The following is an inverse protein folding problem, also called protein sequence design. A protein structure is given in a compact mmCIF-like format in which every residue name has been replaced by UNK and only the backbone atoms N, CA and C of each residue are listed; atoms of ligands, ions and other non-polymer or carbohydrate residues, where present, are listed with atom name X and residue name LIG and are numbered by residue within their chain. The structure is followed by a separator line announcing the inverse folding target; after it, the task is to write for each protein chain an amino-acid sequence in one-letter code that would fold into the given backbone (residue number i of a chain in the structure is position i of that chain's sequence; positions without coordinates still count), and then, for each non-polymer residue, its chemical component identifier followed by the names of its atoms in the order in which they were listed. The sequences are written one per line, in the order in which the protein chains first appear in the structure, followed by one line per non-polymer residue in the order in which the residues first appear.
data_IF_464428725891
#
_entry.id   IF_464428725891
#
_cell.length_a   1.000
_cell.length_b   1.000
_cell.length_c   1.000
_cell.angle_alpha   90.00
_cell.angle_beta   90.00
_cell.angle_gamma   90.00
#
_symmetry.space_group_name_H-M   'P 1'
#
loop_
_entity.id
_entity.type
_entity.pdbx_description
1 polymer ?
#
# COMPACT_ATOMS: atom_id res chain seq x y z
N UNK A 1 26.80 6.54 -2.88
CA UNK A 1 26.39 7.96 -3.44
C UNK A 1 25.87 8.68 -1.91
N UNK A 2 26.26 9.90 -1.79
CA UNK A 2 25.50 10.65 0.03
C UNK A 2 24.22 10.66 -0.67
N UNK A 3 23.01 10.27 0.22
CA UNK A 3 21.50 10.57 0.25
C UNK A 3 21.12 11.73 0.59
N UNK A 4 22.14 12.25 1.47
CA UNK A 4 21.81 13.60 1.88
C UNK A 4 22.95 14.78 1.66
N UNK A 5 23.07 16.15 2.19
CA UNK A 5 24.17 16.86 2.36
C UNK A 5 24.53 17.42 3.56
N UNK A 6 25.75 17.36 4.25
CA UNK A 6 26.05 17.81 5.51
C UNK A 6 26.87 18.65 5.64
N UNK A 7 26.41 19.73 5.68
CA UNK A 7 27.37 20.86 6.21
C UNK A 7 27.10 21.89 7.49
N UNK A 8 27.97 22.66 7.59
CA UNK A 8 27.64 23.82 8.74
C UNK A 8 26.68 24.60 8.57
N UNK A 9 26.12 25.27 9.50
CA UNK A 9 24.72 25.73 9.21
C UNK A 9 25.44 27.73 9.40
N UNK A 10 25.76 28.50 8.56
CA UNK A 10 26.00 29.55 8.65
C UNK A 10 25.46 30.48 10.02
N UNK A 11 23.55 30.56 9.63
CA UNK A 11 23.09 31.26 10.43
C UNK A 11 23.44 31.17 11.82
N UNK A 12 23.24 29.66 12.47
CA UNK A 12 22.91 29.04 13.83
C UNK A 12 24.52 28.56 14.22
N UNK A 13 25.33 28.43 13.74
CA UNK A 13 26.62 27.84 13.96
C UNK A 13 26.34 26.43 14.54
N UNK A 14 25.46 25.41 14.07
CA UNK A 14 25.10 24.14 14.14
C UNK A 14 25.59 23.65 12.72
N UNK A 15 25.71 21.98 12.76
CA UNK A 15 25.15 21.36 11.65
C UNK A 15 24.02 20.99 11.28
N UNK A 16 23.69 21.56 9.58
CA UNK A 16 22.72 21.02 9.21
C UNK A 16 22.63 19.68 7.82
N UNK A 17 21.94 19.08 8.33
CA UNK A 17 21.55 17.64 7.22
C UNK A 17 20.65 18.51 6.90
N UNK A 18 20.65 18.45 5.27
CA UNK A 18 19.67 18.09 4.13
C UNK A 18 19.55 17.00 3.01
N UNK A 19 18.17 16.71 3.16
CA UNK A 19 18.23 15.32 2.05
C UNK A 19 17.76 15.67 0.86
N UNK A 20 18.48 14.61 -0.03
CA UNK A 20 18.39 15.38 -1.36
C UNK A 20 17.21 15.34 -2.78
N UNK A 21 16.99 13.97 -1.88
CA UNK A 21 14.86 14.27 -2.20
C UNK A 21 14.13 15.02 -1.06
N UNK A 22 12.41 14.90 -1.65
CA UNK A 22 11.51 15.05 -1.13
C UNK A 22 11.32 14.58 -0.24
N UNK A 23 11.11 14.90 1.35
CA UNK A 23 10.70 14.10 2.33
C UNK A 23 9.47 14.99 3.08
N UNK A 24 8.40 14.40 2.95
CA UNK A 24 6.87 14.63 3.81
C UNK A 24 6.85 14.17 5.28
N UNK A 25 7.48 14.65 6.48
CA UNK A 25 7.82 13.79 8.00
C UNK A 25 6.14 14.30 8.07
N UNK A 26 5.22 12.86 9.28
CA UNK A 26 4.48 13.19 10.24
C UNK A 26 5.47 13.55 11.45
N UNK A 27 5.38 14.51 12.18
CA UNK A 27 6.62 14.85 13.46
C UNK A 27 6.09 14.30 14.46
N UNK A 28 4.35 13.95 14.37
CA UNK A 28 3.89 13.51 15.68
C UNK A 28 4.29 12.32 15.93
N UNK A 29 3.98 11.57 14.51
CA UNK A 29 4.36 9.83 14.69
C UNK A 29 5.86 9.59 14.68
N UNK A 30 6.74 10.54 14.33
CA UNK A 30 8.44 10.31 14.18
C UNK A 30 8.79 10.68 16.01
N UNK A 31 8.22 11.53 16.61
CA UNK A 31 8.61 11.65 17.96
C UNK A 31 8.81 10.54 18.65
N UNK A 32 8.01 9.72 18.88
CA UNK A 32 7.81 8.15 19.43
C UNK A 32 9.02 7.18 19.15
N UNK A 33 9.74 7.42 17.85
CA UNK A 33 11.08 7.09 17.39
C UNK A 33 12.14 7.66 18.50
N UNK A 34 12.19 8.53 19.21
CA UNK A 34 13.27 9.38 19.94
C UNK A 34 13.21 9.02 21.72
N UNK A 35 13.89 8.94 22.21
CA UNK A 35 13.77 8.65 23.49
C UNK A 35 13.63 9.87 24.32
N UNK A 36 14.22 10.83 24.06
CA UNK A 36 14.36 12.13 24.44
C UNK A 36 13.62 13.32 23.50
N UNK A 37 12.63 13.70 24.18
CA UNK A 37 12.09 14.75 22.97
C UNK A 37 11.31 15.49 23.80
N UNK A 38 11.55 16.92 23.43
CA UNK A 38 11.46 18.28 24.19
C UNK A 38 10.57 18.93 23.65
N UNK A 39 10.38 18.68 22.33
CA UNK A 39 9.42 19.94 21.66
C UNK A 39 8.80 18.83 20.61
N UNK A 40 7.41 18.59 20.54
CA UNK A 40 6.66 18.03 19.25
C UNK A 40 5.57 18.08 18.95
N UNK A 41 5.82 19.18 17.96
CA UNK A 41 4.81 19.94 16.64
C UNK A 41 4.71 18.99 15.42
N UNK A 42 3.83 20.31 14.44
CA UNK A 42 3.72 19.74 13.44
C UNK A 42 4.50 20.09 12.26
N UNK A 43 5.05 21.59 13.32
CA UNK A 43 6.24 22.44 12.70
C UNK A 43 7.74 22.00 12.89
N UNK A 44 7.89 21.82 13.90
CA UNK A 44 9.39 21.21 14.65
C UNK A 44 9.43 19.99 15.51
N UNK A 45 10.16 18.86 15.62
CA UNK A 45 10.62 18.14 16.75
C UNK A 45 11.80 18.56 17.28
N UNK A 46 11.66 18.60 18.45
CA UNK A 46 13.27 19.06 18.84
C UNK A 46 13.64 17.87 20.01
N UNK A 47 14.86 16.91 19.70
CA UNK A 47 15.16 15.88 20.56
C UNK A 47 16.84 16.18 20.66
N UNK A 48 17.28 15.22 21.87
CA UNK A 48 18.16 15.01 21.87
C UNK A 48 18.59 13.35 21.88
N UNK A 49 20.22 13.56 21.05
CA UNK A 49 20.74 12.42 20.66
C UNK A 49 22.58 12.04 20.81
N UNK A 50 22.95 11.10 22.00
CA UNK A 50 24.50 11.20 21.85
C UNK A 50 24.83 12.69 22.48
N UNK A 51 24.51 13.41 23.12
CA UNK A 51 24.14 14.63 23.85
C UNK A 51 24.63 16.15 22.88
N UNK A 52 23.82 15.80 21.53
CA UNK A 52 23.79 16.38 20.57
C UNK A 52 22.22 17.49 20.71
N UNK A 53 21.96 18.02 20.79
CA UNK A 53 20.63 18.90 20.56
C UNK A 53 19.96 18.95 18.85
N UNK A 54 18.75 18.57 18.98
CA UNK A 54 18.73 18.30 17.30
C UNK A 54 17.17 18.69 17.14
N UNK A 55 17.23 19.68 15.93
CA UNK A 55 15.88 20.00 15.50
C UNK A 55 15.52 19.51 14.10
N UNK A 56 14.33 18.82 13.86
CA UNK A 56 13.86 18.35 12.97
C UNK A 56 12.60 18.69 11.91
N UNK A 57 12.96 19.08 11.35
CA UNK A 57 11.69 19.92 10.46
C UNK A 57 10.91 18.56 9.75
N UNK A 58 9.67 18.99 9.12
CA UNK A 58 8.33 18.24 8.28
C UNK A 58 9.35 17.94 7.03
N UNK A 59 10.20 18.77 6.52
CA UNK A 59 10.89 18.80 5.09
C UNK A 59 11.84 17.28 4.97
N UNK A 60 12.41 17.09 6.19
CA UNK A 60 13.20 16.35 6.79
C UNK A 60 14.82 17.20 6.70
N UNK A 61 14.39 18.25 6.61
CA UNK A 61 15.96 19.26 6.63
C UNK A 61 16.24 18.56 8.69
N UNK A 62 17.67 18.73 9.39
CA UNK A 62 18.06 18.58 10.44
C UNK A 62 18.79 19.41 10.68
N UNK A 63 18.75 20.29 12.26
CA UNK A 63 19.68 20.97 12.59
C UNK A 63 20.38 20.16 13.62
N UNK A 64 21.64 19.70 14.13
CA UNK A 64 22.64 19.85 14.98
C UNK A 64 23.42 20.73 15.86
N UNK A 65 23.26 20.90 16.97
CA UNK A 65 24.14 21.56 17.97
C UNK A 65 24.85 21.01 19.03
N UNK A 66 25.73 21.54 19.53
CA UNK A 66 26.35 21.16 20.72
C UNK A 66 27.62 20.09 20.58
N UNK A 67 27.58 19.58 18.95
CA UNK A 67 28.68 18.26 18.28
C UNK A 67 29.40 18.67 17.49
N UNK A 68 30.81 18.33 17.63
CA UNK A 68 31.84 18.10 16.69
C UNK A 68 31.33 17.77 15.54
N UNK A 69 32.14 18.60 14.32
CA UNK A 69 31.64 17.74 12.71
C UNK A 69 31.59 16.07 13.13
N UNK A 70 32.52 15.24 13.20
CA UNK A 70 33.03 13.73 12.78
C UNK A 70 31.84 12.98 13.60
N UNK A 71 31.34 13.68 15.12
CA UNK A 71 30.61 13.22 15.76
C UNK A 71 28.93 13.52 15.26
N UNK A 72 28.83 14.82 14.74
CA UNK A 72 28.00 15.06 13.94
C UNK A 72 27.47 14.52 12.97
N UNK A 73 28.78 14.00 12.04
CA UNK A 73 27.96 13.17 11.19
C UNK A 73 27.75 11.66 11.33
N UNK A 74 28.30 11.38 12.10
CA UNK A 74 27.82 10.31 12.55
C UNK A 74 26.55 10.01 13.13
N UNK A 75 26.17 11.15 14.17
CA UNK A 75 24.48 11.48 14.77
C UNK A 75 23.98 11.70 13.18
N UNK A 76 23.83 12.56 12.11
CA UNK A 76 23.18 13.14 11.57
C UNK A 76 22.91 11.82 10.13
N UNK A 77 24.06 10.56 10.06
CA UNK A 77 23.68 9.24 9.23
C UNK A 77 22.71 9.14 9.90
N UNK A 78 22.37 8.46 11.15
CA UNK A 78 21.77 7.45 12.11
C UNK A 78 20.37 8.32 12.36
N UNK A 79 19.99 9.74 12.21
CA UNK A 79 18.79 10.58 12.46
C UNK A 79 18.14 10.00 10.92
N UNK A 80 18.87 10.20 9.67
CA UNK A 80 18.66 9.98 8.64
C UNK A 80 17.99 8.58 8.30
N UNK A 81 18.45 7.77 9.06
CA UNK A 81 18.31 6.62 8.70
C UNK A 81 17.29 6.67 9.98
N UNK A 82 16.46 6.71 11.02
CA UNK A 82 15.34 7.14 11.62
C UNK A 82 14.19 7.55 10.74
N UNK A 83 14.27 8.89 10.14
CA UNK A 83 13.46 9.65 9.42
C UNK A 83 13.25 9.11 8.35
N UNK A 84 14.15 8.05 7.79
CA UNK A 84 13.89 7.61 6.28
C UNK A 84 13.65 6.40 6.75
N UNK A 85 13.60 5.47 7.50
CA UNK A 85 12.94 4.50 7.80
C UNK A 85 11.47 4.65 7.91
N UNK A 86 10.78 3.66 6.87
CA UNK A 86 8.92 3.74 7.22
C UNK A 86 9.10 3.61 8.75
N UNK A 87 7.94 4.28 9.08
CA UNK A 87 6.83 3.38 9.83
C UNK A 87 6.72 2.69 10.83
N UNK A 88 8.10 2.42 11.57
CA UNK A 88 8.18 1.04 12.40
C UNK A 88 7.28 1.10 13.74
N UNK A 89 5.74 1.59 13.31
CA UNK A 89 5.12 0.77 13.43
C UNK A 89 5.60 -0.94 13.28
N UNK A 90 5.74 -1.77 13.86
CA UNK A 90 6.06 -3.25 13.59
C UNK A 90 4.54 -3.53 13.05
N UNK A 91 4.95 -3.78 11.94
CA UNK A 91 3.83 -4.09 10.91
C UNK A 91 2.62 -4.88 11.78
N UNK A 92 1.53 -4.24 12.51
CA UNK A 92 0.63 -4.87 13.32
C UNK A 92 -0.72 -5.71 12.71
N UNK A 93 -0.69 -7.28 12.80
CA UNK A 93 -1.63 -7.95 12.14
C UNK A 93 -1.86 -8.34 10.85
N UNK A 94 -3.14 -8.59 10.42
CA UNK A 94 -2.91 -9.56 9.16
C UNK A 94 -4.08 -8.81 8.34
N UNK A 95 -3.89 -7.97 7.36
CA UNK A 95 -4.50 -7.53 6.55
C UNK A 95 -5.69 -8.32 5.88
N UNK A 96 -6.93 -8.10 5.60
CA UNK A 96 -7.86 -8.21 4.36
C UNK A 96 -8.05 -7.23 3.18
N UNK A 97 -7.98 -7.98 1.85
CA UNK A 97 -8.50 -6.97 0.82
C UNK A 97 -9.44 -7.79 0.30
N UNK A 98 -10.63 -7.42 -0.41
CA UNK A 98 -11.61 -7.97 -1.09
C UNK A 98 -11.91 -7.56 -2.56
N UNK A 99 -11.54 -8.38 -3.68
CA UNK A 99 -12.21 -7.91 -5.07
C UNK A 99 -12.25 -9.29 -5.50
N UNK A 100 -13.37 -8.70 -7.08
CA UNK A 100 -13.48 -9.81 -7.85
C UNK A 100 -12.63 -10.03 -8.94
N UNK A 101 -11.60 -8.87 -9.05
CA UNK A 101 -10.73 -8.75 -10.03
C UNK A 101 -10.67 -9.26 -11.35
N UNK A 102 -11.32 -8.86 -12.02
CA UNK A 102 -12.06 -8.99 -13.33
C UNK A 102 -11.58 -7.85 -13.92
N UNK A 103 -10.13 -7.73 -14.35
CA UNK A 103 -9.11 -8.69 -14.14
C UNK A 103 -8.56 -7.88 -13.04
N UNK A 104 -7.35 -8.89 -12.77
CA UNK A 104 -6.48 -7.91 -11.79
C UNK A 104 -5.57 -6.86 -12.51
N UNK A 105 -5.26 -5.66 -11.99
CA UNK A 105 -4.60 -4.80 -12.40
C UNK A 105 -4.05 -3.82 -11.09
N UNK A 106 -2.85 -2.58 -12.34
CA UNK A 106 -2.06 -2.02 -11.46
C UNK A 106 -3.10 -1.24 -10.27
N UNK A 107 -4.01 -0.62 -10.35
CA UNK A 107 -4.47 -0.31 -8.86
C UNK A 107 -4.83 -0.94 -7.96
N UNK A 108 -5.16 -2.29 -7.99
CA UNK A 108 -5.04 -3.78 -6.49
C UNK A 108 -3.91 -3.84 -6.27
N UNK A 109 -2.66 -3.70 -7.05
CA UNK A 109 -1.20 -4.28 -7.26
C UNK A 109 -0.71 -3.17 -5.92
N UNK A 110 -1.38 -1.54 -6.25
CA UNK A 110 -0.82 -0.50 -5.40
C UNK A 110 -1.63 -0.71 -4.44
N UNK A 111 -2.50 -0.75 -4.07
CA UNK A 111 -3.49 -1.01 -3.08
C UNK A 111 -3.03 -2.10 -2.19
N UNK A 112 -2.55 -3.50 -2.63
CA UNK A 112 -2.23 -4.25 -1.69
C UNK A 112 -0.55 -4.19 -1.18
N UNK A 113 0.49 -2.99 -2.07
CA UNK A 113 1.70 -2.73 -1.81
C UNK A 113 1.49 -1.63 -0.10
N UNK A 114 0.68 -0.97 -0.72
CA UNK A 114 0.33 0.49 0.35
C UNK A 114 -0.22 -0.30 1.59
N UNK A 115 -0.99 -1.59 1.79
CA UNK A 115 -1.75 -2.12 2.84
C UNK A 115 -0.41 -3.23 3.35
N UNK A 116 0.70 -3.45 2.64
CA UNK A 116 1.55 -4.29 3.32
C UNK A 116 2.66 -3.33 3.46
N UNK A 117 2.30 -2.31 3.74
CA UNK A 117 3.73 -1.07 3.89
C UNK A 117 3.10 -1.24 5.78
N UNK A 118 1.35 -1.07 6.17
CA UNK A 118 1.37 -1.59 7.14
C UNK A 118 1.41 -2.46 7.93
N UNK A 119 0.91 -3.66 7.03
CA UNK A 119 0.26 -4.81 8.05
C UNK A 119 1.38 -6.17 7.73
N UNK A 120 1.52 -6.90 8.52
CA UNK A 120 2.47 -8.35 8.38
C UNK A 120 2.80 -8.84 6.99
N UNK A 121 1.15 -9.20 6.55
CA UNK A 121 0.58 -10.46 5.98
C UNK A 121 -0.54 -9.67 5.52
N UNK A 122 -1.00 -9.97 3.97
CA UNK A 122 -2.57 -9.79 3.46
C UNK A 122 -3.18 -11.26 2.93
N UNK A 123 -4.44 -11.49 3.41
CA UNK A 123 -5.31 -12.00 2.57
C UNK A 123 -5.93 -11.47 1.71
N UNK A 124 -5.83 -12.04 -0.14
CA UNK A 124 -6.85 -11.48 -0.87
C UNK A 124 -7.74 -12.10 -0.85
N UNK A 125 -8.95 -11.85 -0.95
CA UNK A 125 -10.22 -12.48 -1.06
C UNK A 125 -11.02 -12.74 -2.31
N UNK A 126 -10.93 -13.37 -3.55
CA UNK A 126 -11.46 -13.68 -4.52
C UNK A 126 -13.22 -13.58 -4.23
N UNK A 127 -13.57 -12.68 -4.12
CA UNK A 127 -14.90 -12.31 -4.72
C UNK A 127 -16.03 -12.75 -5.80
N UNK A 128 -17.35 -13.25 -5.37
CA UNK A 128 -17.85 -13.84 -6.65
C UNK A 128 -17.49 -15.23 -7.25
N UNK A 129 -16.99 -15.85 -6.60
CA UNK A 129 -15.91 -17.03 -6.61
C UNK A 129 -16.81 -17.63 -7.72
N UNK A 130 -18.47 -18.07 -7.64
CA UNK A 130 -18.87 -19.01 -8.62
C UNK A 130 -19.03 -17.87 -10.05
N UNK A 131 -18.69 -16.86 -10.30
CA UNK A 131 -18.95 -16.28 -11.71
C UNK A 131 -17.48 -16.49 -12.39
N UNK A 132 -18.21 -16.54 -13.24
CA UNK A 132 -17.25 -16.65 -14.54
C UNK A 132 -17.69 -16.74 -15.86
N UNK A 133 -17.11 -16.09 -17.12
CA UNK A 133 -17.91 -16.41 -18.36
C UNK A 133 -19.23 -15.48 -18.91
N UNK A 134 -19.08 -14.78 -18.04
CA UNK A 134 -20.42 -13.61 -18.01
C UNK A 134 -19.98 -12.22 -18.50
N UNK A 135 -20.44 -11.06 -18.78
CA UNK A 135 -20.32 -9.85 -19.54
C UNK A 135 -19.41 -8.98 -18.12
N UNK A 136 -19.93 -9.01 -17.27
CA UNK A 136 -19.46 -8.57 -16.00
C UNK A 136 -17.90 -9.07 -15.05
N UNK A 137 -18.20 -10.33 -15.42
CA UNK A 137 -17.26 -11.88 -14.65
C UNK A 137 -17.02 -12.08 -15.94
N UNK A 138 -15.96 -11.73 -16.74
CA UNK A 138 -15.43 -12.57 -17.87
C UNK A 138 -14.66 -14.03 -17.34
N UNK A 139 -13.48 -13.77 -16.26
CA UNK A 139 -12.57 -14.93 -15.82
C UNK A 139 -13.31 -15.55 -15.01
N UNK A 140 -13.05 -16.50 -14.67
CA UNK A 140 -13.15 -17.51 -13.60
C UNK A 140 -12.70 -17.44 -12.58
N UNK A 141 -12.55 -17.98 -11.15
CA UNK A 141 -11.79 -18.19 -9.95
C UNK A 141 -10.04 -18.39 -10.29
N UNK A 142 -10.23 -19.72 -11.13
CA UNK A 142 -8.98 -20.17 -11.90
C UNK A 142 -8.06 -18.85 -12.22
N UNK A 143 -8.56 -18.46 -13.29
CA UNK A 143 -7.79 -17.48 -14.28
C UNK A 143 -7.57 -16.04 -13.11
N UNK A 144 -8.35 -15.70 -12.54
CA UNK A 144 -8.05 -14.65 -11.72
C UNK A 144 -7.02 -14.64 -10.70
N UNK A 145 -6.94 -15.83 -10.29
CA UNK A 145 -6.19 -16.61 -9.26
C UNK A 145 -4.76 -16.25 -9.88
N UNK A 146 -4.51 -17.05 -11.26
CA UNK A 146 -3.44 -16.92 -11.55
C UNK A 146 -3.16 -15.34 -12.09
N UNK A 147 -4.06 -14.57 -12.48
CA UNK A 147 -3.62 -13.04 -12.22
C UNK A 147 -2.66 -12.71 -11.24
N UNK A 148 -3.65 -12.66 -10.05
CA UNK A 148 -2.95 -11.94 -9.06
C UNK A 148 -1.60 -12.94 -8.91
N UNK A 149 -1.59 -14.18 -8.37
CA UNK A 149 -0.17 -14.37 -8.38
C UNK A 149 0.71 -14.17 -9.54
N UNK A 150 0.91 -14.37 -10.81
CA UNK A 150 1.58 -13.64 -11.85
C UNK A 150 1.99 -11.80 -11.22
N UNK A 151 1.09 -11.25 -11.16
CA UNK A 151 0.97 -9.86 -11.10
C UNK A 151 1.91 -9.75 -9.76
N UNK A 152 1.77 -10.41 -8.66
CA UNK A 152 2.03 -10.68 -7.54
C UNK A 152 3.95 -10.98 -7.43
N UNK A 153 4.32 -11.90 -8.44
CA UNK A 153 5.37 -12.43 -8.52
C UNK A 153 5.85 -11.41 -9.49
N UNK A 154 5.04 -10.99 -10.53
CA UNK A 154 6.49 -9.89 -10.80
C UNK A 154 6.49 -8.87 -10.21
N UNK A 155 6.03 -8.36 -9.19
CA UNK A 155 6.57 -7.19 -8.21
C UNK A 155 7.29 -7.67 -7.28
N UNK A 156 7.76 -9.22 -6.86
CA UNK A 156 8.54 -9.56 -5.70
C UNK A 156 7.61 -9.31 -5.18
N UNK A 157 6.19 -9.41 -4.90
CA UNK A 157 5.34 -9.65 -3.08
C UNK A 157 5.32 -10.88 -2.79
N UNK A 158 5.64 -11.14 -1.71
CA UNK A 158 5.62 -12.50 -0.96
C UNK A 158 4.88 -12.57 0.39
N UNK A 159 4.32 -12.12 0.95
CA UNK A 159 3.30 -11.99 2.28
C UNK A 159 2.13 -11.79 1.90
N UNK A 160 1.51 -13.07 1.13
CA UNK A 160 -0.15 -12.91 0.37
C UNK A 160 -0.46 -14.33 0.98
N UNK A 161 -1.84 -14.19 0.96
CA UNK A 161 -2.29 -15.78 1.09
C UNK A 161 -3.48 -15.02 -0.24
N UNK A 162 -4.43 -15.98 -0.89
CA UNK A 162 -5.67 -16.15 -1.78
C UNK A 162 -6.65 -17.05 -0.91
N UNK A 163 -7.81 -16.40 -0.84
CA UNK A 163 -8.62 -17.22 -0.55
C UNK A 163 -10.07 -16.83 -1.72
N UNK A 164 -11.03 -17.87 -1.47
CA UNK A 164 -11.97 -17.25 -2.22
C UNK A 164 -13.49 -17.85 -2.12
N UNK A 165 -14.25 -16.64 -1.86
CA UNK A 165 -15.84 -16.83 -1.18
C UNK A 165 -16.84 -16.18 -2.39
N UNK A 166 -17.98 -17.35 -2.17
CA UNK A 166 -19.04 -17.34 -3.11
C UNK A 166 -19.81 -16.08 -2.65
N UNK A 167 -21.01 -15.32 -3.50
CA UNK A 167 -21.99 -14.48 -3.38
C UNK A 167 -22.97 -14.98 -2.41
N UNK A 168 -23.64 -14.37 -1.12
CA UNK A 168 -24.49 -14.92 -0.32
C UNK A 168 -25.30 -13.84 -0.39
N UNK A 169 -26.69 -14.35 -0.35
CA UNK A 169 -28.01 -13.13 -0.32
C UNK A 169 -28.08 -12.29 1.37
N UNK A 170 -27.18 -12.24 2.14
CA UNK A 170 -26.77 -11.68 3.27
C UNK A 170 -25.67 -11.92 3.73
N UNK A 171 -25.28 -10.05 4.19
CA UNK A 171 -23.98 -9.73 4.49
C UNK A 171 -23.59 -10.04 4.96
N UNK A 172 -24.29 -10.51 6.74
CA UNK A 172 -23.64 -10.30 8.04
C UNK A 172 -23.00 -12.62 7.74
N UNK A 173 -23.52 -13.01 7.31
CA UNK A 173 -22.99 -14.96 6.70
C UNK A 173 -21.91 -14.48 5.59
N UNK A 174 -21.83 -13.65 4.88
CA UNK A 174 -21.22 -13.56 4.00
C UNK A 174 -19.04 -13.16 4.44
N UNK A 175 -19.43 -12.03 5.21
CA UNK A 175 -18.51 -11.37 6.30
C UNK A 175 -18.27 -12.95 7.55
N UNK A 176 -18.72 -13.37 7.97
CA UNK A 176 -18.68 -14.83 8.97
C UNK A 176 -17.80 -15.82 8.36
N UNK A 177 -18.69 -16.15 6.42
CA UNK A 177 -17.79 -17.08 5.57
C UNK A 177 -16.33 -16.60 5.39
N UNK A 178 -15.76 -15.92 5.43
CA UNK A 178 -14.79 -14.99 5.02
C UNK A 178 -13.87 -15.19 6.67
N UNK A 179 -14.23 -14.64 7.49
CA UNK A 179 -13.75 -15.20 9.29
C UNK A 179 -13.60 -16.37 9.14
N UNK A 180 -13.95 -17.02 9.18
CA UNK A 180 -13.94 -18.83 8.93
C UNK A 180 -12.79 -19.09 8.22
N UNK A 181 -12.70 -18.67 6.97
CA UNK A 181 -11.42 -19.17 5.62
C UNK A 181 -10.42 -18.58 6.36
N UNK A 182 -10.25 -17.32 6.94
CA UNK A 182 -8.43 -16.46 7.06
C UNK A 182 -8.60 -16.15 8.77
N UNK A 183 -7.71 -15.93 9.43
CA UNK A 183 -7.38 -14.84 10.16
C UNK A 183 -7.07 -13.84 10.28
N UNK A 184 -7.89 -12.27 10.15
CA UNK A 184 -7.61 -11.05 9.87
C UNK A 184 -7.48 -10.11 11.33
N UNK A 185 -7.20 -8.97 11.12
CA UNK A 185 -6.99 -8.40 12.44
C UNK A 185 -7.97 -6.78 11.56
N UNK A 186 -7.69 -6.55 10.33
CA UNK A 186 -8.31 -5.51 9.80
C UNK A 186 -9.21 -5.33 8.35
N UNK A 187 -9.93 -5.17 7.80
CA UNK A 187 -10.21 -5.04 6.32
C UNK A 187 -9.98 -3.75 5.38
N UNK A 188 -9.35 -4.04 4.26
CA UNK A 188 -8.98 -2.62 3.54
C UNK A 188 -10.28 -2.67 2.61
N UNK A 189 -11.14 -1.28 2.41
CA UNK A 189 -12.24 -1.69 1.64
C UNK A 189 -12.34 -0.07 1.02
N UNK A 190 -12.61 0.26 -0.16
CA UNK A 190 -13.46 1.00 -1.32
C UNK A 190 -14.68 0.88 -1.40
N UNK A 191 -15.66 -0.46 -1.19
CA UNK A 191 -16.66 -0.60 -1.64
C UNK A 191 -17.42 -0.26 -0.03
N UNK A 192 -18.69 0.45 0.13
CA UNK A 192 -19.35 0.62 1.08
C UNK A 192 -20.30 -0.21 1.45
N UNK A 193 -20.57 -1.19 0.78
CA UNK A 193 -21.34 -2.84 0.74
C UNK A 193 -20.42 -3.60 1.80
N UNK A 194 -19.27 -3.53 1.08
CA UNK A 194 -18.20 -4.35 1.61
C UNK A 194 -17.54 -4.18 3.31
N UNK A 195 -17.76 -2.57 3.08
CA UNK A 195 -17.63 -1.87 4.69
C UNK A 195 -18.42 -2.46 5.79
N UNK A 196 -19.90 -2.24 5.44
CA UNK A 196 -21.05 -2.30 6.23
C UNK A 196 -21.08 -3.79 6.77
N UNK A 197 -20.46 -4.45 5.59
CA UNK A 197 -21.08 -6.29 5.64
C UNK A 197 -19.51 -6.22 7.18
N UNK A 198 -18.58 -6.03 6.71
CA UNK A 198 -17.51 -6.22 8.34
C UNK A 198 -18.27 -5.30 9.56
N UNK A 199 -18.52 -4.29 9.43
CA UNK A 199 -18.56 -2.93 10.73
C UNK A 199 -19.60 -4.05 11.08
N UNK A 200 -20.87 -4.85 11.04
CA UNK A 200 -21.66 -5.58 11.47
C UNK A 200 -21.22 -7.08 12.30
N UNK A 201 -20.35 -7.23 12.22
CA UNK A 201 -19.44 -8.24 13.19
C UNK A 201 -18.03 -7.65 13.66
N UNK A 202 -18.15 -7.04 13.91
CA UNK A 202 -17.69 -5.66 14.91
C UNK A 202 -15.84 -5.61 14.13
N UNK A 203 -15.43 -6.13 12.72
CA UNK A 203 -13.94 -6.29 12.52
C UNK A 203 -13.76 -4.43 12.09
N UNK A 204 -12.70 -4.44 12.62
CA UNK A 204 -12.28 -2.43 11.85
C UNK A 204 -11.81 -2.89 10.51
N UNK A 205 -12.46 -2.12 10.05
CA UNK A 205 -12.69 -1.48 8.26
C UNK A 205 -11.69 -0.10 8.37
N UNK A 206 -11.03 -0.53 7.01
CA UNK A 206 -10.30 0.82 6.67
C UNK A 206 -10.02 0.86 5.19
N UNK A 207 -9.92 2.45 4.98
CA UNK A 207 -9.62 2.52 3.37
C UNK A 207 -8.38 2.73 3.07
N UNK A 208 -8.06 2.53 2.47
CA UNK A 208 -6.41 2.23 1.66
C UNK A 208 -6.87 3.62 -0.14
N UNK A 209 -5.77 3.57 -0.30
CA UNK A 209 -5.51 4.65 -1.33
C UNK A 209 -5.69 4.60 -2.24
N UNK A 210 -6.90 5.01 -3.13
CA UNK A 210 -7.20 5.08 -4.34
C UNK A 210 -6.11 5.46 -5.61
N UNK A 211 -5.24 5.50 -6.04
CA UNK A 211 -4.39 5.29 -7.17
C UNK A 211 -5.68 5.75 -8.65
N UNK A 212 -5.61 7.00 -8.90
CA UNK A 212 -6.11 7.12 -10.04
C UNK A 212 -7.41 6.36 -10.42
N UNK A 213 -8.78 6.61 -9.48
CA UNK A 213 -9.83 5.99 -9.45
C UNK A 213 -10.17 5.92 -10.58
N UNK A 214 -10.37 6.83 -11.75
CA UNK A 214 -10.78 6.55 -13.07
C UNK A 214 -9.82 6.08 -14.53
N UNK A 215 -9.01 5.23 -13.87
CA UNK A 215 -7.87 5.27 -14.92
C UNK A 215 -7.41 3.67 -14.54
N UNK A 216 -7.35 3.51 -13.20
CA UNK A 216 -7.59 1.75 -12.94
C UNK A 216 -8.47 1.10 -12.41
N UNK A 217 -9.85 0.29 -13.26
CA UNK A 217 -10.70 0.03 -12.99
C UNK A 217 -11.49 -1.33 -13.86
N UNK A 218 -11.60 -2.21 -13.09
CA UNK A 218 -12.11 -3.39 -14.11
C UNK A 218 -12.92 -2.84 -14.95
N UNK A 219 -13.37 -2.13 -14.68
CA UNK A 219 -14.86 -1.63 -15.57
C UNK A 219 -14.33 -1.19 -17.06
N UNK A 220 -13.33 -0.23 -16.58
CA UNK A 220 -12.44 0.97 -17.61
C UNK A 220 -11.58 -0.67 -18.58
N UNK A 221 -11.09 -1.22 -17.71
CA UNK A 221 -10.12 -2.30 -18.77
C UNK A 221 -10.90 -2.89 -19.86
N UNK A 222 -12.21 -3.23 -19.25
CA UNK A 222 -13.12 -4.26 -20.05
C UNK A 222 -13.72 -3.66 -21.34
N UNK A 223 -14.13 -2.30 -20.68
CA UNK A 223 -14.76 -0.81 -21.91
C UNK A 223 -13.82 -0.99 -22.25
N UNK A 224 -12.29 -0.52 -22.41
CA UNK A 224 -11.04 -0.42 -23.44
C UNK A 224 -11.15 -2.07 -24.34
N UNK A 225 -11.27 -2.52 -24.27
CA UNK A 225 -11.13 -4.08 -24.61
C UNK A 225 -12.30 -4.06 -25.52
N UNK A 226 -13.30 -3.60 -25.41
CA UNK A 226 -14.91 -3.84 -26.15
C UNK A 226 -14.04 -2.67 -27.37
N UNK A 227 -14.04 -1.14 -26.96
CA UNK A 227 -13.35 -0.70 -27.60
C UNK A 227 -12.40 -0.44 -28.47
N UNK A 228 -11.90 -1.60 -28.71
CA UNK A 228 -9.99 -1.75 -29.26
C UNK A 228 -8.87 -0.90 -28.74
N UNK A 229 -9.55 -0.13 -27.56
CA UNK A 229 -8.36 0.48 -26.90
C UNK A 229 -7.01 -0.28 -26.28
N UNK A 230 -5.95 0.43 -26.14
CA UNK A 230 -5.22 0.67 -25.11
C UNK A 230 -5.38 0.31 -23.75
N UNK A 231 -5.31 -1.48 -23.05
CA UNK A 231 -5.07 -1.63 -21.80
C UNK A 231 -4.32 -2.29 -21.31
N UNK A 232 -3.33 -2.86 -21.92
CA UNK A 232 -1.97 -3.16 -21.49
C UNK A 232 -1.59 -2.73 -20.12
N UNK A 233 -1.35 -1.86 -20.68
CA UNK A 233 -0.60 -0.57 -19.10
C UNK A 233 -1.25 -0.10 -18.39
N UNK A 234 -2.89 -1.09 -18.01
CA UNK A 234 -3.59 -0.53 -16.90
C UNK A 234 -2.98 -1.73 -15.93
N UNK A 235 -2.38 -3.17 -16.39
CA UNK A 235 -2.06 -4.49 -16.01
C UNK A 235 -1.18 -4.32 -15.60
N UNK A 236 -0.35 -5.54 -14.22
CA UNK A 236 1.00 -5.99 -14.74
C UNK A 236 1.27 -6.59 -16.18
N UNK A 237 2.30 -6.01 -16.45
CA UNK A 237 3.09 -7.12 -18.12
C UNK A 237 2.76 -8.85 -17.93
N UNK A 238 2.96 -9.01 -16.61
CA UNK A 238 2.77 -10.95 -16.95
C UNK A 238 1.10 -10.89 -16.76
N UNK A 239 0.01 -9.75 -16.24
CA UNK A 239 -1.11 -10.47 -16.39
C UNK A 239 -2.10 -10.03 -17.87
N UNK A 240 -1.04 -9.11 -18.51
CA UNK A 240 -1.79 -8.87 -19.95
C UNK A 240 -1.20 -10.26 -20.66
N UNK A 241 0.15 -10.69 -20.82
CA UNK A 241 0.52 -11.98 -21.33
C UNK A 241 -0.55 -12.84 -21.11
N UNK A 242 -0.71 -13.30 -20.20
CA UNK A 242 -1.89 -13.99 -19.78
C UNK A 242 -3.41 -13.98 -19.98
N UNK A 243 -3.75 -12.84 -19.79
CA UNK A 243 -5.09 -12.65 -20.84
C UNK A 243 -5.08 -12.94 -22.27
N UNK A 244 -4.22 -12.31 -22.75
CA UNK A 244 -3.58 -12.85 -24.41
C UNK A 244 -3.55 -14.64 -24.49
N UNK A 245 -2.60 -15.27 -23.45
CA UNK A 245 -2.70 -16.53 -23.80
C UNK A 245 -3.98 -17.54 -23.31
N UNK A 246 -4.62 -17.08 -22.76
CA UNK A 246 -6.14 -17.49 -22.51
C UNK A 246 -7.27 -16.68 -23.60
N UNK A 247 -7.30 -15.86 -24.34
CA UNK A 247 -8.11 -15.57 -25.31
C UNK A 247 -9.22 -14.72 -24.93
N UNK A 248 -8.80 -13.89 -23.75
CA UNK A 248 -8.97 -13.15 -22.64
C UNK A 248 -10.39 -12.21 -23.32
N UNK A 249 -9.57 -11.54 -24.67
CA UNK A 249 -9.95 -10.22 -25.14
C UNK A 249 -11.35 -10.81 -26.14
N UNK A 250 -11.02 -11.87 -27.21
CA UNK A 250 -12.34 -12.11 -27.85
C UNK A 250 -13.41 -13.03 -27.25
N UNK A 251 -13.15 -12.90 -25.85
CA UNK A 251 -13.77 -13.67 -25.09
C UNK A 251 -15.10 -12.51 -24.18
N UNK A 252 -14.07 -11.33 -24.09
CA UNK A 252 -14.62 -10.64 -23.57
C UNK A 252 -15.84 -9.53 -24.62
N UNK A 253 -14.89 -9.66 -25.79
CA UNK A 253 -16.21 -9.18 -26.76
C UNK A 253 -17.23 -9.76 -27.11
N UNK A 254 -16.93 -11.27 -27.21
CA UNK A 254 -18.60 -12.61 -27.52
C UNK A 254 -19.67 -12.33 -26.59
N UNK A 255 -18.50 -12.00 -24.88
CA UNK A 255 -20.21 -11.96 -24.45
C UNK A 255 -20.80 -10.37 -24.45
N UNK A 256 -20.66 -9.87 -24.81
CA UNK A 256 -21.17 -8.49 -25.04
C UNK A 256 -21.60 -8.31 -26.51
N UNK A 257 -22.06 -9.08 -27.31
CA UNK A 257 -22.18 -9.13 -28.38
C UNK A 257 -23.65 -9.85 -28.01
#
# INVERSE_FOLDING_TARGET
MSYYVFKLCKDTGGWELKPKRDLKLDLESLADRFDNVHVKTNVILVTEMGGARISIYPSGRILLFDVEEEKGRKIASRIYKIITKAPEREAKGRALFVGRFQPFHRGHLRAIKDILSKNKEITIVIGSSQEGRTPENPFTLEERKRMIEKGMKEANVKKYKIISVRDFNNDKKWAEAIRKLAKFDVVYTMNPWTERCFERIGIPVRKHDLYVKDKYSGKEIRKRILENREWRNLVPETVARFIRSIKGEERIRKLNE
#
